data_IF_534037707964
#
_entry.id   IF_534037707964
#
_cell.length_a   1.000
_cell.length_b   1.000
_cell.length_c   1.000
_cell.angle_alpha   90.00
_cell.angle_beta   90.00
_cell.angle_gamma   90.00
#
_symmetry.space_group_name_H-M   'P 1'
#
loop_
_entity.id
_entity.type
_entity.pdbx_description
1 polymer ?
#
# COMPACT_ATOMS: atom_id res chain seq x y z
N UNK A 1 -23.08 2.74 -5.89
CA UNK A 1 -22.53 1.73 -5.16
C UNK A 1 -21.09 1.66 -5.35
N UNK A 2 -20.37 2.41 -4.68
CA UNK A 2 -18.69 1.96 -4.58
C UNK A 2 -18.45 1.80 -3.56
N UNK A 3 -17.93 0.69 -2.94
CA UNK A 3 -17.72 0.58 -1.75
C UNK A 3 -16.37 -0.52 -1.37
N UNK A 4 -15.19 0.10 -2.21
CA UNK A 4 -13.91 -0.51 -1.08
C UNK A 4 -13.74 -1.60 -2.94
N UNK A 5 -13.16 -0.97 -3.73
CA UNK A 5 -12.73 -1.67 -5.18
C UNK A 5 -11.24 -2.09 -4.69
N UNK A 6 -10.29 -1.16 -4.41
CA UNK A 6 -9.01 -1.85 -3.62
C UNK A 6 -9.04 -2.65 -2.89
N UNK A 7 -9.66 -3.51 -1.89
CA UNK A 7 -10.06 -4.76 -1.42
C UNK A 7 -10.14 -5.95 -2.44
N UNK A 8 -10.87 -5.28 -3.44
CA UNK A 8 -10.75 -6.88 -4.61
C UNK A 8 -9.67 -6.73 -4.97
N UNK A 9 -9.01 -5.32 -5.44
CA UNK A 9 -8.05 -5.56 -6.80
C UNK A 9 -6.63 -5.50 -6.42
N UNK A 10 -6.31 -5.09 -5.07
CA UNK A 10 -5.18 -5.85 -3.96
C UNK A 10 -4.59 -7.04 -4.47
N UNK A 11 -5.21 -8.09 -4.28
CA UNK A 11 -4.80 -9.66 -5.10
C UNK A 11 -3.99 -9.53 -6.28
N UNK A 12 -5.06 -8.85 -7.23
CA UNK A 12 -4.67 -8.93 -8.79
C UNK A 12 -3.40 -8.02 -9.08
N UNK A 13 -2.90 -6.45 -8.42
CA UNK A 13 -1.50 -6.28 -7.96
C UNK A 13 -0.97 -6.72 -7.82
N UNK A 14 -0.73 -7.35 -6.69
CA UNK A 14 0.21 -7.97 -6.57
C UNK A 14 0.73 -8.99 -7.19
N UNK A 15 -0.60 -10.03 -8.03
CA UNK A 15 0.22 -11.49 -8.83
C UNK A 15 0.72 -10.70 -9.83
N UNK A 16 0.55 -9.45 -10.46
CA UNK A 16 0.71 -8.56 -11.47
C UNK A 16 2.19 -8.00 -10.98
N UNK A 17 2.47 -7.94 -9.93
CA UNK A 17 3.93 -7.28 -9.94
C UNK A 17 4.73 -7.81 -9.90
N UNK A 18 4.60 -9.48 -8.86
CA UNK A 18 5.31 -10.27 -9.28
C UNK A 18 5.74 -10.92 -10.61
N UNK A 19 4.77 -11.11 -11.35
CA UNK A 19 4.99 -11.55 -12.84
C UNK A 19 5.95 -10.92 -13.22
N UNK A 20 6.05 -9.47 -12.85
CA UNK A 20 7.10 -8.41 -13.64
C UNK A 20 8.00 -7.93 -12.75
N UNK A 21 8.53 -8.15 -11.84
CA UNK A 21 9.35 -8.25 -10.68
C UNK A 21 9.63 -6.80 -10.67
N UNK A 22 7.88 -6.20 -10.07
CA UNK A 22 8.29 -4.67 -9.94
C UNK A 22 7.89 -4.88 -8.43
N UNK A 23 8.40 -3.74 -7.60
CA UNK A 23 8.40 -3.49 -5.77
C UNK A 23 7.05 -2.46 -6.17
N UNK A 24 5.94 -3.08 -5.04
CA UNK A 24 4.83 -2.44 -5.24
C UNK A 24 4.09 -1.88 -3.48
N UNK A 25 5.49 -1.62 -2.63
CA UNK A 25 4.88 -1.60 -1.12
C UNK A 25 3.97 -0.61 -0.58
N UNK A 26 3.48 -0.16 -1.37
CA UNK A 26 2.01 0.65 -1.21
C UNK A 26 1.13 -0.27 -0.85
N UNK A 27 1.14 -1.03 -1.89
CA UNK A 27 0.30 -2.18 -2.42
C UNK A 27 0.25 -3.45 -1.88
N UNK A 28 1.10 -3.82 -1.49
CA UNK A 28 1.51 -4.66 -0.53
C UNK A 28 0.89 -4.24 0.83
N UNK A 29 0.94 -3.10 1.35
CA UNK A 29 0.48 -3.20 2.95
C UNK A 29 -1.04 -3.10 2.73
N UNK A 30 -1.44 -2.23 1.80
CA UNK A 30 -2.71 -2.57 1.19
C UNK A 30 -3.89 -3.94 1.34
N UNK A 31 -2.70 -4.61 0.87
CA UNK A 31 -3.07 -5.84 0.84
C UNK A 31 -3.13 -6.87 1.76
N UNK A 32 -2.21 -7.09 2.93
CA UNK A 32 -1.54 -7.53 4.15
C UNK A 32 -3.37 -6.66 5.19
N UNK A 33 -3.56 -5.70 4.87
CA UNK A 33 -4.20 -5.24 5.55
C UNK A 33 -6.21 -5.59 5.44
N UNK A 34 -5.77 -6.02 3.69
CA UNK A 34 -7.36 -5.96 3.90
C UNK A 34 -7.49 -8.19 3.78
N UNK A 35 -6.60 -9.05 4.04
CA UNK A 35 -6.07 -9.92 4.29
C UNK A 35 -6.42 -10.59 5.81
N UNK A 36 -6.35 -9.18 6.34
CA UNK A 36 -6.35 -9.30 8.30
C UNK A 36 -5.08 -9.87 8.79
N UNK A 37 -4.02 -9.72 7.80
CA UNK A 37 -2.67 -10.10 8.50
C UNK A 37 -1.47 -9.35 9.07
N UNK A 38 -2.13 -7.91 8.70
CA UNK A 38 -1.81 -6.79 9.36
C UNK A 38 -2.95 -5.98 9.98
N UNK A 39 -2.42 -5.10 10.83
CA UNK A 39 -3.54 -3.75 10.78
C UNK A 39 -2.84 -2.58 10.46
N UNK A 40 -4.26 -1.69 10.38
CA UNK A 40 -4.15 -0.50 9.29
C UNK A 40 -2.98 0.78 9.99
N UNK A 41 -2.32 0.73 11.50
CA UNK A 41 -1.37 1.17 11.59
C UNK A 41 -0.16 0.42 11.89
N UNK A 42 -0.24 -0.95 12.06
CA UNK A 42 1.34 -1.94 11.45
C UNK A 42 1.57 -0.89 9.58
N UNK A 43 0.66 -1.31 8.70
CA UNK A 43 0.80 -0.65 7.37
C UNK A 43 0.71 0.55 7.59
N UNK A 44 0.48 1.87 7.90
CA UNK A 44 1.11 2.94 7.69
C UNK A 44 2.46 3.15 8.65
N UNK A 45 2.82 2.41 9.43
CA UNK A 45 4.52 2.50 10.09
C UNK A 45 4.94 1.90 9.02
N UNK A 46 4.61 0.86 8.40
CA UNK A 46 5.70 0.08 7.37
C UNK A 46 5.99 1.00 6.36
N UNK A 47 5.02 1.65 5.74
CA UNK A 47 5.02 2.74 4.65
C UNK A 47 5.97 4.16 4.99
N UNK A 48 5.86 4.50 6.08
CA UNK A 48 7.11 5.57 7.06
C UNK A 48 8.84 5.23 6.97
N UNK A 49 8.88 3.75 7.04
CA UNK A 49 10.08 3.41 7.36
C UNK A 49 10.33 2.86 5.89
N UNK A 50 9.63 2.68 4.58
CA UNK A 50 10.27 2.34 3.30
C UNK A 50 11.04 3.36 3.21
N UNK A 51 12.37 3.52 2.66
CA UNK A 51 13.46 4.68 2.10
C UNK A 51 12.92 5.28 0.70
N UNK A 52 11.75 4.30 -0.03
CA UNK A 52 11.17 4.38 -0.79
C UNK A 52 10.11 5.86 -1.10
N UNK A 53 10.48 7.19 -0.38
CA UNK A 53 9.21 7.85 -0.12
C UNK A 53 9.83 8.83 -1.86
N UNK A 54 8.65 8.48 -2.22
CA UNK A 54 8.64 9.59 -3.91
C UNK A 54 8.52 10.67 -3.15
N UNK A 55 8.74 11.62 -3.77
CA UNK A 55 9.43 12.98 -3.57
C UNK A 55 8.11 14.00 -2.96
N UNK A 56 7.93 14.35 -2.03
CA UNK A 56 7.10 14.77 -0.72
C UNK A 56 6.45 15.77 -1.36
N UNK A 57 5.44 15.95 -1.86
CA UNK A 57 4.62 17.35 -2.58
C UNK A 57 4.91 18.77 -1.51
N UNK A 58 5.70 19.52 -1.68
CA UNK A 58 6.51 20.53 -0.15
C UNK A 58 5.68 21.36 0.70
N UNK A 59 4.32 20.99 0.04
CA UNK A 59 3.04 21.98 0.69
C UNK A 59 2.37 21.45 1.63
N UNK A 60 2.63 19.46 2.33
CA UNK A 60 1.68 19.28 3.38
C UNK A 60 2.29 19.07 4.18
N UNK A 61 2.39 20.24 4.64
CA UNK A 61 2.67 20.59 6.52
C UNK A 61 1.90 19.41 7.48
N UNK A 62 1.93 18.47 7.88
CA UNK A 62 1.35 17.34 8.84
C UNK A 62 1.03 18.35 10.32
N UNK A 63 -0.31 18.74 10.55
CA UNK A 63 0.39 19.28 11.72
C UNK A 63 -0.68 18.04 12.46
#
# INVERSE_FOLDING_TARGET
NMVAEGVKTSKVVMSLAHEHGVDMPIAYEVHEVCRGEATAVDAYRGLIRGQNGGVEHPTLEYR
#
